data_IF_456109992936
#
_entry.id   IF_456109992936
#
_cell.length_a   1.000
_cell.length_b   1.000
_cell.length_c   1.000
_cell.angle_alpha   90.00
_cell.angle_beta   90.00
_cell.angle_gamma   90.00
#
_symmetry.space_group_name_H-M   'P 1'
#
loop_
_entity.id
_entity.type
_entity.pdbx_description
1 polymer ?
#
# COMPACT_ATOMS: atom_id res chain seq x y z
N UNK A 1 7.48 -11.47 11.67
CA UNK A 1 7.36 -11.12 10.35
C UNK A 1 7.26 -9.30 10.99
N UNK A 2 7.07 -8.64 10.24
CA UNK A 2 7.67 -6.84 9.97
C UNK A 2 6.05 -6.65 9.66
N UNK A 3 5.69 -5.50 10.20
CA UNK A 3 4.06 -4.98 9.65
C UNK A 3 4.77 -3.65 9.06
N UNK A 4 4.10 -3.00 7.84
CA UNK A 4 3.98 -1.96 7.42
C UNK A 4 2.97 -1.34 7.25
N UNK A 5 2.94 0.13 7.58
CA UNK A 5 1.84 1.07 7.90
C UNK A 5 2.23 2.19 6.61
N UNK A 6 1.19 2.25 5.84
CA UNK A 6 1.47 2.67 4.63
C UNK A 6 0.52 3.77 4.83
N UNK A 7 1.04 5.47 4.73
CA UNK A 7 -0.20 6.45 4.39
C UNK A 7 -0.02 7.32 2.94
N UNK A 8 -0.79 7.35 2.55
CA UNK A 8 -0.92 8.35 0.95
C UNK A 8 -1.85 8.79 0.44
N UNK A 9 -2.06 9.41 0.19
CA UNK A 9 -3.91 10.33 -0.41
C UNK A 9 -3.79 9.69 -1.94
N UNK A 10 -5.01 9.84 -2.39
CA UNK A 10 -5.66 9.47 -3.61
C UNK A 10 -6.41 10.17 -3.82
N UNK A 11 -6.52 10.60 -5.48
CA UNK A 11 -7.29 11.17 -6.34
C UNK A 11 -8.99 10.78 -5.71
N UNK A 12 -9.66 9.53 -5.46
CA UNK A 12 -10.35 8.96 -5.41
C UNK A 12 -10.43 7.49 -4.89
N UNK A 13 -10.95 7.26 -3.85
CA UNK A 13 -11.16 6.45 -2.95
C UNK A 13 -11.76 5.16 -4.11
N UNK A 14 -12.46 5.26 -4.56
CA UNK A 14 -13.24 4.80 -5.86
C UNK A 14 -12.95 4.10 -6.58
N UNK A 15 -12.02 4.80 -7.35
CA UNK A 15 -10.78 4.71 -8.65
C UNK A 15 -10.04 3.56 -7.92
N UNK A 16 -9.52 3.89 -7.10
CA UNK A 16 -8.06 3.11 -6.34
C UNK A 16 -8.32 1.69 -5.77
N UNK A 17 -9.85 1.77 -4.88
CA UNK A 17 -9.75 0.62 -4.44
C UNK A 17 -9.90 -0.82 -5.87
N UNK A 18 -10.48 -0.67 -6.63
CA UNK A 18 -10.28 -1.68 -7.77
C UNK A 18 -9.21 -2.35 -8.00
N UNK A 19 -8.48 -1.19 -8.29
CA UNK A 19 -6.84 -1.89 -8.92
C UNK A 19 -5.96 -1.78 -7.53
N UNK A 20 -5.81 -1.29 -6.61
CA UNK A 20 -5.30 -2.27 -5.09
C UNK A 20 -6.17 -3.48 -5.20
N UNK A 21 -6.79 -3.99 -5.03
CA UNK A 21 -7.65 -5.12 -5.20
C UNK A 21 -6.97 -6.25 -6.27
N UNK A 22 -6.71 -5.41 -7.60
CA UNK A 22 -6.52 -6.53 -8.46
C UNK A 22 -4.44 -6.70 -8.94
N UNK A 23 -4.20 -5.86 -7.84
CA UNK A 23 -2.58 -5.83 -7.80
C UNK A 23 -2.29 -6.64 -6.76
N UNK A 24 -3.12 -7.70 -5.54
CA UNK A 24 -3.23 -8.05 -4.73
C UNK A 24 -2.42 -9.29 -5.09
N UNK A 25 -2.55 -10.27 -5.94
CA UNK A 25 -1.29 -10.99 -6.78
C UNK A 25 -0.05 -10.21 -6.93
N UNK A 26 0.17 -9.77 -7.04
CA UNK A 26 1.69 -9.18 -7.00
C UNK A 26 2.24 -9.29 -5.90
N UNK A 27 1.37 -8.45 -4.50
CA UNK A 27 1.81 -8.43 -2.93
C UNK A 27 2.03 -10.26 -2.64
N UNK A 28 1.11 -10.70 -2.97
CA UNK A 28 1.36 -12.14 -2.71
C UNK A 28 2.17 -12.67 -2.89
N UNK A 29 2.51 -12.79 -4.22
CA UNK A 29 4.00 -13.25 -4.95
C UNK A 29 4.82 -12.54 -4.09
N UNK A 30 5.15 -11.92 -3.98
CA UNK A 30 6.24 -10.77 -2.86
C UNK A 30 6.42 -11.28 -1.68
N UNK A 31 5.50 -12.45 -0.99
CA UNK A 31 5.58 -12.38 -0.06
C UNK A 31 4.78 -11.87 1.23
N UNK A 32 3.81 -10.86 0.99
CA UNK A 32 3.15 -9.76 1.79
C UNK A 32 2.14 -10.11 1.56
N UNK A 33 1.22 -10.17 3.01
CA UNK A 33 0.06 -10.05 3.32
C UNK A 33 -1.05 -9.30 3.86
N UNK A 34 -2.02 -8.54 2.99
CA UNK A 34 -3.02 -7.79 3.40
C UNK A 34 -3.61 -7.86 4.80
N UNK A 35 -3.44 -6.40 5.71
CA UNK A 35 -4.06 -6.93 7.22
C UNK A 35 -5.06 -6.05 7.03
N UNK A 36 -4.74 -4.91 6.61
CA UNK A 36 -6.13 -3.86 6.20
C UNK A 36 -5.93 -2.56 5.63
N UNK A 37 -6.93 -1.88 5.23
CA UNK A 37 -7.17 -0.69 4.42
C UNK A 37 -7.83 0.26 5.47
N UNK A 38 -7.62 1.42 6.00
CA UNK A 38 -7.83 2.11 6.63
C UNK A 38 -8.36 3.62 5.79
N UNK A 39 -9.50 4.37 6.00
CA UNK A 39 -9.65 5.67 5.12
C UNK A 39 -9.54 6.56 6.92
N UNK A 40 -9.18 7.83 6.47
CA UNK A 40 -8.79 8.53 7.82
C UNK A 40 -10.59 9.21 8.08
N UNK A 41 -10.85 9.22 8.88
CA UNK A 41 -12.28 9.64 9.55
C UNK A 41 -11.82 11.79 8.93
N UNK A 42 -13.39 12.12 8.53
CA UNK A 42 -13.25 13.07 7.71
C UNK A 42 -12.54 13.39 6.28
N UNK A 43 -11.78 11.93 5.81
CA UNK A 43 -11.10 12.53 4.80
C UNK A 43 -10.90 11.11 4.29
N UNK A 44 -12.12 10.92 3.19
CA UNK A 44 -12.20 9.17 2.60
C UNK A 44 -11.19 9.16 1.57
N UNK A 45 -10.19 10.26 1.10
CA UNK A 45 -9.34 9.97 -0.02
C UNK A 45 -7.63 10.42 0.66
N UNK A 46 -7.79 10.04 2.25
CA UNK A 46 -6.36 9.49 2.82
C UNK A 46 -6.38 8.30 3.66
N UNK A 47 -5.64 7.37 3.12
CA UNK A 47 -5.53 6.47 3.58
C UNK A 47 -4.29 5.70 3.93
N UNK A 48 -4.46 4.43 5.12
CA UNK A 48 -3.71 3.91 5.29
C UNK A 48 -3.58 2.42 5.47
N UNK A 49 -2.81 1.87 4.21
CA UNK A 49 -2.83 0.43 4.29
C UNK A 49 -1.59 -0.33 5.05
N UNK A 50 -2.31 -1.20 5.70
CA UNK A 50 -1.10 -2.10 6.83
C UNK A 50 -1.11 -3.55 5.95
N UNK A 51 0.07 -3.75 5.70
CA UNK A 51 0.77 -5.25 5.33
C UNK A 51 1.81 -5.69 6.61
N UNK A 52 1.75 -7.01 6.50
CA UNK A 52 2.81 -8.11 6.78
C UNK A 52 3.67 -9.00 6.08
N UNK A 53 5.00 -8.67 6.40
CA UNK A 53 5.73 -9.49 5.42
C UNK A 53 7.38 -9.11 6.50
N UNK A 54 8.11 -9.35 4.86
CA UNK A 54 9.27 -9.49 4.84
C UNK A 54 9.93 -7.92 4.88
N UNK A 55 11.22 -7.41 5.70
CA UNK A 55 11.22 -6.08 5.26
C UNK A 55 11.82 -5.90 4.22
N UNK A 56 12.82 -6.97 2.91
CA UNK A 56 13.43 -6.74 2.33
C UNK A 56 12.49 -7.33 1.01
N UNK A 57 11.62 -7.99 1.05
CA UNK A 57 10.58 -7.94 -0.13
C UNK A 57 9.84 -6.33 0.20
N UNK A 58 9.70 -5.86 1.04
CA UNK A 58 8.72 -4.56 1.15
C UNK A 58 9.85 -3.97 0.52
N UNK A 59 10.84 -3.53 0.49
CA UNK A 59 12.00 -2.70 -0.11
C UNK A 59 11.92 -2.63 -1.21
N UNK A 60 11.85 -4.21 -2.14
CA UNK A 60 12.06 -4.12 -3.35
C UNK A 60 10.62 -3.55 -3.93
N UNK A 61 9.52 -4.24 -3.52
CA UNK A 61 8.36 -3.39 -3.90
C UNK A 61 8.23 -2.14 -4.04
N UNK A 62 8.61 -1.26 -3.04
CA UNK A 62 8.43 -0.04 -2.94
C UNK A 62 9.40 0.41 -4.49
N UNK A 63 10.83 0.08 -4.58
CA UNK A 63 11.56 0.05 -5.35
C UNK A 63 11.23 -0.07 -6.89
N UNK A 64 10.20 -1.00 -7.17
CA UNK A 64 9.63 -1.30 -8.60
C UNK A 64 9.07 -0.14 -9.26
N UNK A 65 9.39 -0.36 -10.65
CA UNK A 65 8.88 0.57 -11.52
C UNK A 65 7.76 0.29 -11.79
N UNK A 66 7.21 -0.97 -11.97
CA UNK A 66 6.29 -1.20 -11.64
C UNK A 66 4.95 -0.87 -11.11
N UNK A 67 5.48 -0.70 -9.63
CA UNK A 67 4.54 -0.33 -8.93
C UNK A 67 4.41 1.04 -8.53
N UNK A 68 5.17 1.77 -9.05
CA UNK A 68 5.32 3.03 -9.41
C UNK A 68 4.48 3.73 -10.41
N UNK A 69 4.36 3.08 -11.41
CA UNK A 69 2.96 2.95 -12.40
C UNK A 69 1.81 2.94 -12.53
N UNK A 70 1.71 2.05 -11.49
CA UNK A 70 0.47 1.08 -11.24
C UNK A 70 -0.29 2.47 -9.89
N UNK A 71 0.40 2.48 -9.16
CA UNK A 71 0.30 3.74 -8.32
C UNK A 71 -0.66 5.42 -8.53
N UNK A 72 0.46 5.81 -10.25
CA UNK A 72 -0.01 6.41 -10.37
C UNK A 72 -1.39 6.54 -11.40
N UNK A 73 -1.32 5.12 -12.14
CA UNK A 73 -2.67 5.14 -12.55
C UNK A 73 -4.00 4.74 -11.56
N UNK A 74 -3.30 4.37 -10.03
CA UNK A 74 -4.64 4.50 -9.86
C UNK A 74 -5.16 5.81 -8.46
N UNK A 75 -4.60 7.08 -9.33
CA UNK A 75 -4.56 8.27 -8.62
C UNK A 75 -3.78 8.58 -7.52
N UNK A 76 -2.83 7.64 -7.14
CA UNK A 76 -1.90 8.01 -5.84
C UNK A 76 -1.65 9.61 -5.75
N UNK A 77 -1.79 10.60 -5.23
CA UNK A 77 -0.92 11.78 -5.47
C UNK A 77 -0.03 12.30 -4.49
N UNK A 78 0.89 10.97 -4.04
CA UNK A 78 2.19 11.11 -3.34
C UNK A 78 2.74 9.96 -3.27
N UNK A 79 4.01 10.26 -2.83
CA UNK A 79 4.76 9.18 -2.46
C UNK A 79 4.19 8.06 -1.01
N UNK A 80 4.16 7.09 -0.85
CA UNK A 80 3.44 6.59 0.21
C UNK A 80 4.46 6.86 1.41
N UNK A 81 4.06 7.28 2.47
CA UNK A 81 5.03 7.06 3.76
C UNK A 81 5.10 5.96 4.42
N UNK A 82 5.96 5.47 5.28
CA UNK A 82 5.87 4.36 5.09
C UNK A 82 6.68 3.82 6.64
N UNK A 83 5.97 3.64 7.63
CA UNK A 83 6.41 3.23 8.76
C UNK A 83 6.26 1.95 9.32
N UNK A 84 7.58 0.97 9.25
CA UNK A 84 7.97 -0.64 9.47
C UNK A 84 8.33 -0.76 10.81
N UNK A 85 7.51 -1.48 11.38
CA UNK A 85 7.74 -2.12 12.81
C UNK A 85 7.10 -3.59 13.31
N UNK A 86 8.02 -3.94 14.26
CA UNK A 86 7.24 -5.26 14.80
C UNK A 86 6.57 -5.15 16.04
N UNK A 87 5.78 -5.65 16.43
CA UNK A 87 4.59 -6.25 17.12
C UNK A 87 5.37 -6.55 18.25
N UNK A 88 5.53 -6.11 19.76
CA UNK A 88 6.14 -6.16 20.77
C UNK A 88 5.26 -7.40 21.42
#
# INVERSE_FOLDING_TARGET
>A
MARFFLTHPVESFDKWLPLFDDDKANRTAAGLSDVGVYRKVGDENSLLIVLEGNPDSMKKMLASPELAETMKEAGVLAPPEVFSGEKL
#
